data_IF_406544450435
#
_entry.id   IF_406544450435
#
_cell.length_a   1.000
_cell.length_b   1.000
_cell.length_c   1.000
_cell.angle_alpha   90.00
_cell.angle_beta   90.00
_cell.angle_gamma   90.00
#
_symmetry.space_group_name_H-M   'P 1'
#
loop_
_entity.id
_entity.type
_entity.pdbx_description
1 polymer ?
#
# COMPACT_ATOMS: atom_id res chain seq x y z
N UNK A 1 -19.48 -17.07 -8.64
CA UNK A 1 -18.36 -17.94 -8.75
C UNK A 1 -17.13 -17.54 -8.56
N UNK A 2 -16.10 -18.11 -7.32
CA UNK A 2 -15.06 -17.24 -6.95
C UNK A 2 -14.35 -17.81 -7.49
N UNK A 3 -13.41 -17.69 -8.17
CA UNK A 3 -11.79 -18.19 -8.49
C UNK A 3 -10.88 -18.64 -7.45
N UNK A 4 -11.15 -19.90 -6.93
CA UNK A 4 -9.88 -19.63 -6.20
C UNK A 4 -8.76 -19.93 -7.04
N UNK A 5 -7.88 -18.64 -7.00
CA UNK A 5 -6.27 -18.82 -7.52
C UNK A 5 -5.28 -19.78 -6.86
N UNK A 6 -4.90 -21.20 -6.74
CA UNK A 6 -3.89 -21.68 -6.70
C UNK A 6 -2.77 -21.33 -6.89
N UNK A 7 -1.94 -20.43 -5.85
CA UNK A 7 -0.85 -20.15 -6.35
C UNK A 7 -0.56 -18.89 -5.76
N UNK A 8 1.04 -18.76 -5.49
CA UNK A 8 1.78 -17.33 -4.82
C UNK A 8 1.23 -16.30 -5.97
N UNK A 9 0.59 -15.19 -6.32
CA UNK A 9 0.47 -13.81 -6.83
C UNK A 9 1.86 -14.09 -7.30
N UNK A 10 1.90 -13.69 -9.19
CA UNK A 10 2.49 -13.07 -9.65
C UNK A 10 2.65 -11.68 -9.34
N UNK A 11 3.79 -10.87 -9.66
CA UNK A 11 4.20 -9.48 -9.45
C UNK A 11 4.61 -8.77 -10.31
N UNK A 12 4.21 -7.37 -10.52
CA UNK A 12 5.17 -6.29 -11.68
C UNK A 12 6.85 -6.71 -11.20
N UNK A 13 7.45 -6.67 -12.44
CA UNK A 13 9.12 -6.39 -12.36
C UNK A 13 8.89 -4.89 -13.10
N UNK A 14 10.17 -4.51 -12.76
CA UNK A 14 10.75 -3.28 -13.54
C UNK A 14 10.02 -1.96 -13.07
N UNK A 15 9.66 -1.89 -11.46
CA UNK A 15 8.42 -0.50 -11.46
C UNK A 15 9.88 0.67 -11.34
N UNK A 16 9.26 1.58 -12.01
CA UNK A 16 9.63 2.87 -12.25
C UNK A 16 9.63 3.72 -10.47
N UNK A 17 10.10 3.50 -9.64
CA UNK A 17 9.51 4.24 -8.58
C UNK A 17 9.46 5.60 -8.38
N UNK A 18 10.05 6.25 -9.57
CA UNK A 18 9.75 7.90 -9.12
C UNK A 18 8.59 8.10 -10.06
N UNK A 19 7.77 7.66 -10.72
CA UNK A 19 6.84 7.48 -11.54
C UNK A 19 5.70 6.80 -10.76
N UNK A 20 5.72 5.96 -9.51
CA UNK A 20 5.09 5.50 -8.79
C UNK A 20 4.70 6.26 -7.55
N UNK A 21 5.18 7.78 -7.12
CA UNK A 21 5.73 7.86 -6.38
C UNK A 21 4.76 9.56 -6.15
N UNK A 22 3.42 9.16 -6.68
CA UNK A 22 2.25 10.38 -6.91
C UNK A 22 1.27 10.04 -5.78
N UNK A 23 -0.08 10.30 -5.87
CA UNK A 23 -0.55 9.90 -4.65
C UNK A 23 -2.37 8.80 -5.58
N UNK A 24 -2.33 7.88 -5.28
CA UNK A 24 -3.54 7.17 -5.65
C UNK A 24 -4.72 7.10 -4.92
N UNK A 25 -6.06 6.99 -5.41
CA UNK A 25 -6.80 6.51 -4.72
C UNK A 25 -7.39 5.51 -5.02
N UNK A 26 -8.01 4.99 -3.61
CA UNK A 26 -8.61 3.72 -3.90
C UNK A 26 -9.97 3.31 -4.06
N UNK A 27 -9.99 2.87 -5.70
CA UNK A 27 -11.14 2.58 -6.23
C UNK A 27 -12.29 1.82 -5.50
N UNK A 28 -11.56 0.57 -5.23
CA UNK A 28 -11.79 -0.90 -4.48
C UNK A 28 -10.89 -1.89 -3.50
N UNK A 29 -11.56 -2.14 -2.47
CA UNK A 29 -10.54 -2.82 -1.63
C UNK A 29 -11.50 -4.24 -1.10
N UNK A 30 -10.74 -4.68 -0.19
CA UNK A 30 -11.41 -6.02 0.78
C UNK A 30 -11.87 -5.17 1.91
N UNK A 31 -12.99 -5.66 2.40
CA UNK A 31 -12.92 -4.86 3.88
C UNK A 31 -11.52 -5.31 5.37
N UNK A 32 -11.25 -4.39 5.61
CA UNK A 32 -9.99 -4.33 6.19
C UNK A 32 -10.49 -3.54 7.81
N UNK A 33 -9.96 -4.54 8.84
CA UNK A 33 -9.80 -3.69 10.05
C UNK A 33 -9.34 -2.47 10.30
N UNK A 34 -8.04 -2.07 9.78
CA UNK A 34 -7.84 -1.23 9.52
C UNK A 34 -8.03 0.58 8.76
N UNK A 35 -9.10 0.22 8.39
CA UNK A 35 -9.97 0.97 7.58
C UNK A 35 -11.51 1.42 8.18
N UNK A 36 -11.78 2.40 8.19
CA UNK A 36 -13.51 2.74 8.32
C UNK A 36 -14.39 1.76 7.01
N UNK A 37 -15.22 1.24 7.69
CA UNK A 37 -16.15 0.77 6.77
C UNK A 37 -16.96 1.67 5.75
N UNK A 38 -16.87 2.83 6.40
CA UNK A 38 -17.75 4.02 5.80
C UNK A 38 -17.30 4.82 5.27
N UNK A 39 -15.81 4.67 4.82
CA UNK A 39 -14.62 5.49 4.66
C UNK A 39 -14.59 6.50 2.85
N UNK A 40 -14.84 7.11 2.88
CA UNK A 40 -14.26 8.49 1.94
C UNK A 40 -13.62 8.58 1.63
N UNK A 41 -13.23 8.75 -0.19
CA UNK A 41 -11.86 9.44 -0.26
C UNK A 41 -10.61 8.82 -0.24
N UNK A 42 -10.68 7.27 0.67
CA UNK A 42 -9.36 6.93 0.82
C UNK A 42 -8.63 6.85 -0.21
N UNK A 43 -6.71 7.52 0.20
CA UNK A 43 -5.80 7.45 -0.61
C UNK A 43 -4.88 7.64 0.17
N UNK A 44 -3.29 6.74 -0.59
CA UNK A 44 -1.85 7.18 -0.49
C UNK A 44 -1.29 7.95 -1.27
N UNK A 45 -0.56 8.24 -0.55
CA UNK A 45 0.78 9.44 -1.48
C UNK A 45 1.64 8.65 -1.02
N UNK A 46 2.79 8.69 -1.84
CA UNK A 46 3.88 8.24 -1.66
C UNK A 46 4.80 9.48 -2.06
N UNK A 47 5.99 8.98 -1.01
CA UNK A 47 7.01 9.74 -1.82
C UNK A 47 8.59 9.68 -1.29
N UNK A 48 9.17 9.07 -2.27
CA UNK A 48 10.90 8.36 -2.49
C UNK A 48 12.01 9.64 -1.32
N UNK A 49 11.99 8.61 -0.40
CA UNK A 49 13.24 8.94 0.62
C UNK A 49 14.95 9.18 -0.04
N UNK A 50 16.22 9.98 0.28
CA UNK A 50 16.82 9.75 -0.11
C UNK A 50 17.71 8.44 0.00
N UNK A 51 17.23 7.69 1.24
CA UNK A 51 17.81 6.15 1.66
C UNK A 51 17.24 5.22 0.73
N UNK A 52 16.38 5.50 -0.28
CA UNK A 52 15.68 4.71 -1.04
C UNK A 52 14.78 3.97 -0.51
N UNK A 53 14.05 4.40 0.94
CA UNK A 53 12.70 4.13 1.62
C UNK A 53 11.61 5.00 0.84
N UNK A 54 10.53 4.38 1.15
CA UNK A 54 8.93 5.07 0.93
C UNK A 54 8.10 5.54 2.03
N UNK A 55 8.34 7.15 2.18
CA UNK A 55 6.84 7.45 3.15
C UNK A 55 6.06 7.45 2.35
N UNK A 56 5.52 6.79 3.43
CA UNK A 56 3.75 6.45 3.34
C UNK A 56 2.59 7.50 3.85
N UNK A 57 1.90 8.27 3.14
CA UNK A 57 0.97 8.79 3.77
C UNK A 57 -0.87 8.17 3.69
N UNK A 58 -1.49 7.93 3.89
CA UNK A 58 -2.52 7.23 4.26
C UNK A 58 -4.15 8.34 4.67
N UNK A 59 -4.97 8.73 4.31
CA UNK A 59 -5.87 9.45 4.60
C UNK A 59 -6.92 8.70 4.45
N UNK A 60 -8.07 8.79 4.43
CA UNK A 60 -9.60 8.48 4.65
C UNK A 60 -10.23 10.05 5.29
N UNK A 61 -11.95 9.86 4.47
CA UNK A 61 -12.86 10.70 5.70
C UNK A 61 -13.79 9.66 6.04
N UNK A 62 -13.82 9.89 7.03
CA UNK A 62 -15.33 8.94 7.70
C UNK A 62 -15.97 10.56 8.68
N UNK A 63 -17.64 10.63 8.34
CA UNK A 63 -18.34 11.62 8.86
C UNK A 63 -17.93 12.56 8.72
N UNK A 64 -17.46 13.01 7.83
CA UNK A 64 -16.69 14.83 7.87
C UNK A 64 -15.51 14.78 8.64
N UNK A 65 -14.16 13.69 9.05
CA UNK A 65 -13.71 14.01 9.60
C UNK A 65 -12.42 13.58 9.17
N UNK A 66 -11.21 13.95 8.83
CA UNK A 66 -9.88 13.56 8.56
C UNK A 66 -9.60 12.28 9.19
N UNK A 67 -9.05 11.39 8.77
CA UNK A 67 -7.66 10.08 9.38
C UNK A 67 -7.10 10.02 8.36
N UNK A 68 -5.86 9.62 9.12
CA UNK A 68 -4.63 9.52 8.21
C UNK A 68 -3.44 8.65 9.87
N UNK A 69 -2.61 8.22 8.50
CA UNK A 69 -1.70 7.51 9.33
C UNK A 69 -0.01 7.77 8.20
N UNK A 70 0.84 7.40 8.52
CA UNK A 70 2.07 7.32 7.92
C UNK A 70 2.75 6.57 8.98
N UNK A 71 3.69 5.77 7.72
CA UNK A 71 4.35 4.58 7.91
C UNK A 71 5.44 4.51 6.59
N UNK A 72 6.62 3.54 6.61
CA UNK A 72 7.39 3.62 5.50
C UNK A 72 7.56 1.68 4.73
N UNK A 73 7.50 2.62 3.34
CA UNK A 73 7.76 0.82 2.56
C UNK A 73 9.05 0.90 2.38
N UNK A 74 9.11 -0.26 1.97
CA UNK A 74 10.68 -0.67 1.44
C UNK A 74 10.50 -1.96 0.72
N UNK A 75 11.45 -2.08 -0.33
CA UNK A 75 11.78 -3.33 -1.07
C UNK A 75 12.07 -4.82 0.07
N UNK A 76 11.09 -5.81 -0.35
CA UNK A 76 11.43 -6.82 0.33
C UNK A 76 12.99 -7.86 0.20
N UNK A 77 13.56 -7.84 -1.07
CA UNK A 77 14.54 -8.19 -1.62
C UNK A 77 14.92 -7.31 -2.56
N UNK A 78 16.33 -6.84 -2.22
CA UNK A 78 17.01 -5.78 -2.88
C UNK A 78 17.78 -6.08 -4.28
N UNK A 79 17.49 -7.65 -3.69
CA UNK A 79 18.68 -8.16 -5.09
C UNK A 79 17.77 -8.60 -6.36
N UNK A 80 16.54 -8.38 -5.93
CA UNK A 80 15.22 -9.10 -7.13
C UNK A 80 14.59 -7.85 -7.46
N UNK A 81 14.47 -7.78 -8.99
CA UNK A 81 13.72 -6.30 -9.89
C UNK A 81 12.12 -6.83 -9.16
N UNK A 82 11.46 -7.24 -8.24
CA UNK A 82 10.15 -7.64 -8.00
C UNK A 82 9.43 -6.56 -7.04
N UNK A 83 8.04 -6.22 -7.24
CA UNK A 83 7.22 -5.24 -7.02
C UNK A 83 6.70 -5.85 -5.55
N UNK A 84 7.70 -5.91 -4.55
CA UNK A 84 7.78 -6.67 -3.42
C UNK A 84 7.73 -5.82 -2.63
N UNK A 85 7.11 -5.09 -1.65
CA UNK A 85 7.17 -4.11 -0.34
C UNK A 85 7.03 -4.98 0.79
N UNK A 86 7.17 -4.31 1.58
CA UNK A 86 6.96 -4.29 3.32
C UNK A 86 6.50 -3.24 3.87
N UNK A 87 5.61 -3.37 4.13
CA UNK A 87 5.48 -1.52 4.98
C UNK A 87 5.27 -1.61 6.43
N UNK A 88 5.51 -0.44 7.20
CA UNK A 88 5.63 -0.24 8.51
C UNK A 88 4.75 0.81 9.05
N UNK A 89 3.58 1.33 9.85
CA UNK A 89 2.92 2.32 10.32
C UNK A 89 2.90 2.07 11.70
N UNK A 90 3.22 3.59 12.05
CA UNK A 90 3.32 3.95 13.05
C UNK A 90 2.17 4.27 13.75
N UNK A 91 1.54 3.88 15.12
CA UNK A 91 0.05 3.49 15.04
C UNK A 91 0.23 5.25 16.79
N UNK A 92 0.09 6.07 16.27
CA UNK A 92 -0.22 6.76 18.06
C UNK A 92 -1.37 7.17 18.66
N UNK A 93 -1.58 7.81 19.53
CA UNK A 93 -0.80 7.60 20.72
C UNK A 93 -1.39 6.59 21.96
N UNK A 94 -1.33 5.29 22.01
CA UNK A 94 -1.15 4.27 22.61
C UNK A 94 0.46 3.62 22.97
N UNK A 95 0.64 4.32 24.63
CA UNK A 95 1.33 3.40 24.94
C UNK A 95 1.71 2.09 25.57
N UNK A 96 1.98 1.27 25.03
CA UNK A 96 3.40 0.76 24.29
C UNK A 96 3.17 1.45 22.16
N UNK A 97 4.26 1.95 21.91
CA UNK A 97 4.08 2.44 19.88
C UNK A 97 3.28 0.91 19.93
N UNK A 98 2.21 0.71 18.86
CA UNK A 98 1.89 -0.37 17.86
C UNK A 98 2.15 -0.25 16.41
N UNK A 99 3.33 -1.20 16.23
CA UNK A 99 3.46 -1.55 14.93
C UNK A 99 3.03 -2.39 13.92
N UNK A 100 2.26 -1.76 13.07
CA UNK A 100 1.87 -2.41 11.59
C UNK A 100 2.43 -2.61 10.99
N UNK A 101 2.98 -3.87 10.52
CA UNK A 101 3.48 -4.22 9.41
C UNK A 101 2.95 -5.06 8.50
N UNK A 102 2.76 -5.19 7.61
CA UNK A 102 1.97 -5.47 5.96
C UNK A 102 3.26 -5.75 4.77
N UNK A 103 2.34 -6.42 3.72
CA UNK A 103 3.12 -6.49 2.29
C UNK A 103 2.55 -5.85 1.79
N UNK A 104 2.95 -5.62 0.75
CA UNK A 104 2.59 -4.36 -0.74
C UNK A 104 3.31 -4.86 -1.78
N UNK A 105 2.20 -5.76 -2.72
CA UNK A 105 2.57 -6.07 -3.85
C UNK A 105 2.02 -5.70 -4.58
N UNK A 106 2.71 -4.83 -5.83
CA UNK A 106 2.20 -4.66 -6.75
C UNK A 106 2.30 -5.51 -8.22
N UNK A 107 0.66 -6.25 -8.32
CA UNK A 107 0.11 -7.27 -9.12
C UNK A 107 -0.43 -6.80 -10.08
N UNK A 108 -0.24 -5.85 -10.92
CA UNK A 108 -0.53 -4.92 -11.75
C UNK A 108 -0.37 -3.35 -11.89
N UNK A 109 0.33 -3.21 -13.02
CA UNK A 109 0.66 -1.48 -13.05
C UNK A 109 0.54 -1.26 -14.64
N UNK A 110 -0.92 -0.29 -14.80
CA UNK A 110 -0.73 -0.29 -16.29
C UNK A 110 0.99 0.69 -17.22
N UNK A 111 1.18 0.91 -18.34
CA UNK A 111 2.30 1.42 -18.83
C UNK A 111 2.32 2.73 -18.33
N UNK A 112 1.14 3.61 -17.96
CA UNK A 112 0.87 5.09 -17.33
C UNK A 112 1.07 4.96 -16.64
N UNK A 113 0.49 4.22 -15.72
CA UNK A 113 0.76 4.32 -14.09
C UNK A 113 -0.58 5.33 -13.29
N UNK A 114 -1.58 5.10 -14.19
CA UNK A 114 -2.89 5.44 -14.06
C UNK A 114 -3.56 4.54 -12.77
N UNK A 115 -3.43 3.10 -13.33
CA UNK A 115 -4.27 1.84 -12.23
C UNK A 115 -3.29 1.00 -11.73
N UNK A 116 -3.41 0.59 -10.79
CA UNK A 116 -2.78 -0.27 -9.53
C UNK A 116 -3.85 -1.54 -9.05
N UNK A 117 -3.09 -2.98 -9.95
CA UNK A 117 -3.84 -3.62 -8.39
C UNK A 117 -2.68 -4.28 -7.50
N UNK A 118 -3.29 -3.98 -6.09
CA UNK A 118 -2.41 -4.39 -4.87
C UNK A 118 -2.53 -5.19 -4.27
N UNK A 119 -1.80 -6.41 -3.68
CA UNK A 119 -2.25 -7.27 -3.08
C UNK A 119 -1.16 -8.02 -1.90
N UNK A 120 -1.31 -9.13 -1.80
CA UNK A 120 -0.33 -9.84 -0.69
C UNK A 120 -0.38 -11.11 -0.63
N UNK A 121 0.41 -12.16 -0.35
CA UNK A 121 0.81 -13.65 -0.46
C UNK A 121 -0.69 -14.40 -0.01
N UNK A 122 -1.12 -13.83 0.69
CA UNK A 122 -2.46 -14.87 1.21
C UNK A 122 -3.67 -13.82 1.52
N UNK A 123 -4.69 -13.71 -0.20
CA UNK A 123 -5.74 -13.02 0.48
C UNK A 123 -6.70 -14.02 0.79
#
# INVERSE_FOLDING_TARGET
>A
MAYHIEGVPEVVNGVDLKRYMVRWYEIASFPSFFQPANGVNTRATYTLNSDGTVHVLNETWNDGKRNSIEGTAYEADPNRDEAKLKVKFIVPPFFPIILVLGNYWILYLDPYYHYALIGEPTM
#
